data_IF_697946936845
#
_entry.id   IF_697946936845
#
_cell.length_a   1.000
_cell.length_b   1.000
_cell.length_c   1.000
_cell.angle_alpha   90.00
_cell.angle_beta   90.00
_cell.angle_gamma   90.00
#
_symmetry.space_group_name_H-M   'P 1'
#
loop_
_entity.id
_entity.type
_entity.pdbx_description
1 polymer ?
#
# COMPACT_ATOMS: atom_id res chain seq x y z
N UNK A 1 -11.17 -13.90 9.75
CA UNK A 1 -10.01 -13.21 9.11
C UNK A 1 -10.89 -12.71 7.88
N UNK A 2 -11.31 -11.61 7.22
CA UNK A 2 -11.79 -10.63 6.62
C UNK A 2 -10.99 -10.40 4.86
N UNK A 3 -11.60 -10.32 3.90
CA UNK A 3 -10.70 -10.19 2.54
C UNK A 3 -11.69 -8.81 2.18
N UNK A 4 -10.23 -8.46 1.73
CA UNK A 4 -10.58 -7.07 1.37
C UNK A 4 -9.92 -6.84 -0.38
N UNK A 5 -10.62 -7.23 -1.02
CA UNK A 5 -9.90 -7.00 -2.64
C UNK A 5 -9.99 -5.94 -3.24
N UNK A 6 -8.26 -5.42 -3.38
CA UNK A 6 -8.41 -3.63 -3.50
C UNK A 6 -6.87 -3.62 -2.95
N UNK A 7 -6.23 -2.01 -2.87
CA UNK A 7 -5.59 -2.08 -1.84
C UNK A 7 -5.60 -0.83 -0.49
N UNK A 8 -5.30 -1.22 0.72
CA UNK A 8 -5.04 -0.55 1.72
C UNK A 8 -4.32 0.24 2.04
N UNK A 9 -4.27 1.62 1.97
CA UNK A 9 -3.21 2.67 2.03
C UNK A 9 -3.22 3.11 3.76
N UNK A 10 -2.41 2.75 4.24
CA UNK A 10 -2.35 3.59 5.74
C UNK A 10 -1.10 4.04 6.05
N UNK A 11 -1.17 4.34 6.94
CA UNK A 11 0.45 5.58 7.48
C UNK A 11 1.61 5.25 7.77
N UNK A 12 1.11 4.19 9.02
CA UNK A 12 2.25 3.48 9.67
C UNK A 12 2.53 1.83 9.35
N UNK A 13 3.77 1.42 9.45
CA UNK A 13 3.85 0.11 9.79
C UNK A 13 3.08 -0.96 10.95
N UNK A 14 2.76 0.59 12.37
CA UNK A 14 2.41 -0.36 13.02
C UNK A 14 0.47 -0.37 12.69
N UNK A 15 -0.29 0.39 11.67
CA UNK A 15 -1.19 0.04 11.11
C UNK A 15 -1.50 -0.90 10.54
N UNK A 16 -0.67 -1.38 9.88
CA UNK A 16 -0.48 -2.62 8.95
C UNK A 16 -0.20 -3.58 9.59
N UNK A 17 0.40 -3.87 10.43
CA UNK A 17 0.39 -4.78 11.56
C UNK A 17 -0.78 -4.91 12.33
N UNK A 18 -1.36 -4.10 12.81
CA UNK A 18 -2.65 -4.43 13.67
C UNK A 18 -3.69 -5.03 12.12
N UNK A 19 -3.82 -4.30 11.32
CA UNK A 19 -4.91 -4.30 10.42
C UNK A 19 -5.14 -6.14 10.14
N UNK A 20 -3.62 -6.41 9.71
CA UNK A 20 -3.34 -7.64 9.46
C UNK A 20 -3.33 -8.83 9.84
N UNK A 21 -3.78 -9.02 11.50
CA UNK A 21 -3.97 -9.84 12.34
C UNK A 21 -5.52 -9.47 12.08
N UNK A 22 -6.43 -8.89 11.22
CA UNK A 22 -7.99 -9.74 10.76
C UNK A 22 -8.04 -9.24 9.71
N UNK A 23 -7.55 -8.44 8.81
CA UNK A 23 -7.95 -8.02 7.70
C UNK A 23 -6.89 -8.41 6.66
N UNK A 24 -7.24 -9.39 5.63
CA UNK A 24 -6.55 -10.05 4.27
C UNK A 24 -6.47 -9.41 2.70
N UNK A 25 -5.49 -8.42 3.08
CA UNK A 25 -5.31 -7.13 1.48
C UNK A 25 -4.33 -6.87 1.10
N UNK A 26 -3.70 -6.22 -0.11
CA UNK A 26 -3.06 -5.70 -0.20
C UNK A 26 -2.70 -4.07 0.69
N UNK A 27 -1.46 -4.01 1.34
CA UNK A 27 -1.31 -2.81 2.04
C UNK A 27 -0.17 -1.89 1.03
N UNK A 28 -0.32 -0.42 1.45
CA UNK A 28 0.22 0.19 0.77
C UNK A 28 0.58 1.86 2.39
N UNK A 29 2.13 1.22 2.15
CA UNK A 29 2.27 2.46 3.99
C UNK A 29 3.07 3.75 3.30
N UNK A 30 2.42 4.71 3.55
CA UNK A 30 3.07 6.10 3.26
C UNK A 30 4.04 6.68 3.78
N UNK A 31 4.47 6.01 5.13
CA UNK A 31 5.32 6.19 6.14
C UNK A 31 5.34 7.77 6.50
N UNK A 32 3.82 8.27 6.46
CA UNK A 32 4.03 9.39 7.50
C UNK A 32 4.07 10.63 6.14
N UNK A 33 4.68 11.95 6.48
CA UNK A 33 4.35 13.10 5.89
C UNK A 33 5.01 12.81 4.14
N UNK A 34 5.86 11.48 4.21
CA UNK A 34 6.85 11.28 3.00
C UNK A 34 5.88 10.90 1.83
N UNK A 35 4.95 11.14 1.39
CA UNK A 35 4.33 10.64 0.61
C UNK A 35 4.92 11.29 -0.98
N UNK A 36 5.77 10.58 -1.52
CA UNK A 36 6.48 11.12 -2.78
C UNK A 36 5.50 11.60 -4.20
N UNK A 37 5.66 12.37 -4.74
CA UNK A 37 4.99 12.47 -5.81
C UNK A 37 5.28 11.30 -6.90
N UNK A 38 6.09 10.52 -6.84
CA UNK A 38 6.61 9.25 -7.63
C UNK A 38 5.32 7.76 -6.81
N UNK A 39 5.49 8.20 -5.83
CA UNK A 39 4.16 7.14 -4.76
C UNK A 39 2.69 7.18 -5.20
N UNK A 40 2.47 8.49 -5.79
CA UNK A 40 1.12 9.05 -5.99
C UNK A 40 1.03 8.38 -7.51
N UNK A 41 2.05 8.64 -8.27
CA UNK A 41 1.79 8.45 -9.81
C UNK A 41 1.46 6.33 -9.76
N UNK A 42 2.35 5.62 -8.61
CA UNK A 42 2.02 4.29 -8.41
C UNK A 42 0.75 3.87 -8.02
N UNK A 43 -0.12 4.70 -7.23
CA UNK A 43 -1.38 4.94 -6.81
C UNK A 43 -2.21 5.01 -7.61
N UNK A 44 -2.41 6.06 -8.87
CA UNK A 44 -3.03 6.54 -9.85
C UNK A 44 -2.96 5.39 -10.56
N UNK A 45 -1.94 4.62 -11.11
CA UNK A 45 -1.55 3.41 -11.93
C UNK A 45 -2.62 2.43 -10.99
N UNK A 46 -2.14 1.93 -10.00
CA UNK A 46 -3.19 1.08 -9.15
C UNK A 46 -4.23 1.20 -9.61
N UNK A 47 -5.19 2.49 -9.21
CA UNK A 47 -6.25 2.51 -9.23
C UNK A 47 -7.47 2.51 -10.38
N UNK A 48 -6.49 2.64 -11.50
CA UNK A 48 -7.34 1.54 -12.69
C UNK A 48 -7.51 0.39 -13.08
N UNK A 49 -7.33 -0.35 -12.07
CA UNK A 49 -7.34 -1.72 -11.83
C UNK A 49 -8.03 -2.12 -10.97
N UNK A 50 -7.49 -1.83 -9.50
CA UNK A 50 -8.24 -1.86 -8.44
C UNK A 50 -8.66 -0.63 -7.40
N UNK A 51 -9.52 -1.30 -6.23
CA UNK A 51 -9.81 -0.08 -6.03
C UNK A 51 -8.81 -0.14 -4.81
N UNK A 52 -8.87 1.55 -4.48
CA UNK A 52 -7.94 1.98 -3.37
C UNK A 52 -9.00 2.35 -2.25
N UNK A 53 -8.61 1.75 -1.40
CA UNK A 53 -9.01 2.05 0.38
C UNK A 53 -8.18 3.20 1.06
N UNK A 54 -8.35 4.39 1.48
CA UNK A 54 -7.73 5.21 2.45
C UNK A 54 -8.11 5.26 3.88
N UNK A 55 -7.45 4.87 4.60
CA UNK A 55 -7.62 4.72 5.89
C UNK A 55 -6.29 5.36 6.76
N UNK A 56 -6.56 6.36 6.97
CA UNK A 56 -5.37 7.43 7.83
C UNK A 56 -5.66 7.88 9.13
N UNK A 57 -4.46 8.08 9.90
CA UNK A 57 -4.84 8.48 11.36
C UNK A 57 -6.34 9.73 11.43
N UNK A 58 -6.79 10.07 12.67
CA UNK A 58 -7.71 10.86 12.76
C UNK A 58 -7.45 12.25 12.81
N UNK A 59 -6.26 12.53 12.41
CA UNK A 59 -5.47 14.02 12.92
C UNK A 59 -4.87 14.78 11.59
N UNK A 60 -4.83 16.10 11.34
CA UNK A 60 -4.02 17.00 10.61
C UNK A 60 -3.28 16.26 9.87
N UNK A 61 -2.30 15.45 10.23
CA UNK A 61 -1.34 14.96 9.34
C UNK A 61 -2.25 13.48 8.27
N UNK A 62 -2.63 12.74 9.21
CA UNK A 62 -3.70 11.65 8.23
C UNK A 62 -4.78 12.57 7.13
N UNK A 63 -4.94 13.40 7.60
CA UNK A 63 -6.26 14.42 7.01
C UNK A 63 -6.00 14.82 5.38
N UNK A 64 -4.68 15.77 5.91
CA UNK A 64 -3.14 15.67 4.49
C UNK A 64 -3.24 15.09 3.73
N UNK A 65 -2.65 13.84 3.94
CA UNK A 65 -2.31 12.45 3.22
C UNK A 65 -3.92 11.94 2.51
N UNK A 66 -5.23 11.71 3.43
CA UNK A 66 -6.08 11.49 2.78
C UNK A 66 -6.57 12.58 1.78
N UNK A 67 -7.06 13.39 1.63
CA UNK A 67 -6.80 14.85 1.03
C UNK A 67 -6.58 15.04 -0.15
N UNK A 68 -5.04 14.95 0.03
CA UNK A 68 -4.47 14.73 -1.38
C UNK A 68 -4.37 13.68 -2.10
N UNK A 69 -4.15 12.05 -1.56
CA UNK A 69 -4.60 11.09 -2.15
C UNK A 69 -6.23 11.07 -2.70
N UNK A 70 -7.17 11.76 -2.12
CA UNK A 70 -8.45 11.67 -2.72
C UNK A 70 -8.35 12.74 -4.15
N UNK A 71 -8.07 13.54 -3.63
CA UNK A 71 -7.72 14.93 -5.30
C UNK A 71 -6.77 14.28 -6.29
N UNK A 72 -6.24 13.22 -6.42
CA UNK A 72 -5.35 12.90 -7.53
C UNK A 72 -5.92 11.47 -7.78
N UNK A 73 -6.87 10.64 -7.09
CA UNK A 73 -7.07 9.55 -7.35
C UNK A 73 -8.86 9.96 -6.71
N UNK A 74 -9.43 10.17 -7.34
CA UNK A 74 -10.95 10.57 -7.52
C UNK A 74 -11.93 9.67 -6.86
N UNK A 75 -11.86 8.55 -7.35
CA UNK A 75 -12.33 6.92 -7.21
C UNK A 75 -11.42 6.31 -5.82
N UNK A 76 -10.78 6.54 -4.91
CA UNK A 76 -10.52 6.18 -4.01
C UNK A 76 -11.53 6.63 -2.62
N UNK A 77 -11.65 5.58 -2.19
CA UNK A 77 -12.59 5.38 -0.95
C UNK A 77 -11.97 5.82 0.41
N UNK A 78 -12.16 6.78 0.78
CA UNK A 78 -11.82 7.62 2.07
C UNK A 78 -12.53 6.87 3.06
N UNK A 79 -11.93 5.87 4.28
CA UNK A 79 -12.27 5.43 5.27
C UNK A 79 -12.57 6.24 6.46
N UNK A 80 -13.21 6.78 7.31
CA UNK A 80 -13.25 7.61 8.15
C UNK A 80 -13.54 7.18 9.37
N UNK A 81 -12.60 6.83 10.50
CA UNK A 81 -13.08 6.20 12.12
C UNK A 81 -13.79 7.48 12.78
N UNK A 82 -14.94 7.31 13.60
CA UNK A 82 -16.09 8.06 14.19
C UNK A 82 -15.52 8.29 16.06
N UNK A 83 -14.31 9.21 16.01
CA UNK A 83 -14.13 9.17 17.43
C UNK A 83 -14.68 9.93 18.32
N UNK A 84 -15.79 10.48 18.12
CA UNK A 84 -16.90 11.78 18.68
C UNK A 84 -17.69 11.08 19.81
N UNK A 85 -17.34 9.62 20.15
CA UNK A 85 -17.62 8.88 21.23
C UNK A 85 -16.85 8.96 22.24
N UNK A 86 -15.47 8.74 21.96
CA UNK A 86 -14.44 8.37 23.50
C UNK A 86 -14.50 9.61 23.96
N UNK A 87 -14.71 8.80 25.56
CA UNK A 87 -14.55 9.84 26.91
C UNK A 87 -12.84 9.97 27.31
N UNK A 88 -11.79 9.33 26.56
CA UNK A 88 -10.34 9.63 26.38
C UNK A 88 -9.82 10.22 25.18
N UNK A 89 -9.61 11.72 25.32
CA UNK A 89 -8.79 12.79 24.40
C UNK A 89 -7.37 11.99 24.42
N UNK A 90 -6.63 10.74 24.34
CA UNK A 90 -5.77 10.56 23.86
C UNK A 90 -5.21 10.15 22.39
N UNK A 91 -4.19 10.62 22.05
CA UNK A 91 -3.98 10.64 20.37
C UNK A 91 -4.10 9.21 19.92
N UNK A 92 -5.04 8.40 19.27
CA UNK A 92 -5.56 7.56 18.87
C UNK A 92 -5.37 7.12 17.38
N UNK A 93 -4.15 6.81 17.16
CA UNK A 93 -3.97 6.10 15.50
C UNK A 93 -4.97 4.91 14.86
N UNK A 94 -4.74 4.68 13.98
CA UNK A 94 -5.95 3.73 13.24
C UNK A 94 -5.65 2.11 14.07
N UNK A 95 -3.90 1.81 14.93
CA UNK A 95 -3.78 0.94 15.54
C UNK A 95 -4.29 0.84 16.59
N UNK A 96 -4.67 1.83 17.04
CA UNK A 96 -5.09 2.04 18.57
C UNK A 96 -6.94 1.84 18.57
N UNK A 97 -7.57 1.56 17.75
CA UNK A 97 -9.28 1.51 16.97
C UNK A 97 -9.49 0.15 17.31
N UNK A 98 -10.69 -0.11 18.05
CA UNK A 98 -11.65 -1.31 18.15
C UNK A 98 -11.58 -1.62 16.97
N UNK A 99 -11.35 -3.10 16.72
CA UNK A 99 -11.21 -3.86 15.50
C UNK A 99 -12.56 -4.29 15.18
N UNK A 100 -13.51 -4.12 15.51
CA UNK A 100 -15.17 -4.10 15.47
C UNK A 100 -15.71 -2.75 14.63
N UNK A 101 -14.92 -1.50 15.46
CA UNK A 101 -15.26 -0.27 14.18
C UNK A 101 -14.93 -0.27 12.98
N UNK A 102 -13.45 -0.64 13.13
CA UNK A 102 -12.87 -0.80 11.44
C UNK A 102 -13.82 -1.83 10.25
N UNK A 103 -13.97 -3.12 10.79
CA UNK A 103 -14.63 -4.04 10.75
C UNK A 103 -15.94 -3.28 9.79
N UNK A 104 -17.23 -2.63 10.63
CA UNK A 104 -18.04 -2.08 10.68
C UNK A 104 -18.10 -1.02 9.57
N UNK A 105 -16.81 -0.21 9.42
CA UNK A 105 -16.71 0.97 8.20
C UNK A 105 -16.53 -0.17 7.11
N UNK A 106 -15.18 -1.48 7.12
CA UNK A 106 -14.94 -1.74 5.74
C UNK A 106 -16.25 -3.37 4.94
N UNK A 107 -17.39 -3.42 6.04
CA UNK A 107 -17.87 -4.69 6.14
C UNK A 107 -18.94 -4.64 4.74
N UNK A 108 -18.95 -3.72 3.95
CA UNK A 108 -19.62 -3.75 2.81
C UNK A 108 -18.94 -3.98 1.41
N UNK A 109 -17.60 -4.29 1.64
CA UNK A 109 -16.35 -3.82 1.01
C UNK A 109 -15.49 -5.64 0.67
N UNK A 110 -15.69 -6.53 2.01
CA UNK A 110 -15.50 -7.39 2.06
C UNK A 110 -15.75 -8.65 1.12
N UNK A 111 -15.00 -9.58 0.67
CA UNK A 111 -15.38 -10.71 -0.74
C UNK A 111 -15.05 -11.91 0.33
N UNK A 112 -15.39 -12.81 -0.43
CA UNK A 112 -15.25 -14.41 0.21
C UNK A 112 -14.20 -14.97 0.13
N UNK A 113 -13.29 -14.23 -0.45
CA UNK A 113 -11.99 -14.77 -0.87
C UNK A 113 -11.07 -13.77 -1.24
N UNK A 114 -9.75 -13.81 -1.36
CA UNK A 114 -8.54 -13.05 -1.65
C UNK A 114 -7.87 -13.16 -2.78
N UNK A 115 -7.48 -12.78 -3.68
CA UNK A 115 -6.51 -13.27 -4.79
C UNK A 115 -4.86 -13.05 -4.80
N UNK A 116 -4.17 -14.31 -3.77
CA UNK A 116 -2.98 -14.14 -3.68
C UNK A 116 -2.37 -14.14 -4.23
N UNK A 117 -1.83 -13.83 -5.41
CA UNK A 117 -0.92 -14.09 -6.70
C UNK A 117 0.20 -13.17 -6.09
N UNK A 118 1.03 -13.93 -5.30
CA UNK A 118 2.67 -13.58 -5.09
C UNK A 118 3.55 -14.18 -6.18
N UNK A 119 4.04 -13.33 -7.21
CA UNK A 119 5.52 -14.09 -7.43
C UNK A 119 6.75 -13.75 -7.64
N UNK A 120 6.88 -12.33 -7.17
CA UNK A 120 8.20 -12.19 -6.40
C UNK A 120 8.71 -12.12 -5.31
N UNK A 121 9.74 -13.06 -4.65
CA UNK A 121 10.16 -13.03 -3.51
C UNK A 121 11.36 -12.62 -3.25
N UNK A 122 12.12 -12.71 -2.26
CA UNK A 122 13.48 -12.31 -1.77
C UNK A 122 14.18 -13.12 -2.72
N UNK A 123 14.43 -14.73 -3.10
CA UNK A 123 15.01 -15.77 -3.35
C UNK A 123 15.27 -15.14 -4.89
N UNK A 124 14.02 -14.37 -5.87
CA UNK A 124 13.52 -14.50 -7.25
C UNK A 124 14.49 -13.51 -7.65
N UNK A 125 13.89 -12.17 -6.47
CA UNK A 125 15.23 -11.04 -6.94
C UNK A 125 17.15 -11.20 -6.96
N UNK A 126 17.26 -12.29 -6.50
CA UNK A 126 18.73 -12.53 -5.78
C UNK A 126 19.26 -13.23 -7.06
N UNK A 127 18.45 -13.93 -7.70
CA UNK A 127 18.38 -15.01 -8.92
C UNK A 127 18.41 -13.75 -9.99
N UNK A 128 17.33 -12.61 -10.02
CA UNK A 128 17.75 -11.83 -11.01
C UNK A 128 18.87 -10.72 -10.86
N UNK A 129 19.63 -10.90 -10.10
CA UNK A 129 20.47 -10.31 -9.86
C UNK A 129 20.63 -8.62 -8.98
N UNK A 130 19.09 -8.55 -8.63
CA UNK A 130 18.41 -7.05 -7.66
C UNK A 130 19.30 -7.27 -6.73
N UNK A 131 20.59 -7.10 -5.91
CA UNK A 131 21.14 -7.11 -5.17
C UNK A 131 21.84 -5.89 -4.53
N UNK A 132 21.27 -4.55 -5.01
CA UNK A 132 21.72 -3.55 -4.35
C UNK A 132 20.73 -2.29 -4.91
N UNK A 133 21.11 -1.05 -3.77
CA UNK A 133 19.92 0.47 -3.80
C UNK A 133 19.98 0.65 -6.12
N UNK A 134 20.98 0.43 -6.37
CA UNK A 134 20.92 1.45 -7.67
C UNK A 134 20.60 0.84 -8.75
N UNK A 135 20.26 -0.64 -8.98
CA UNK A 135 19.42 -1.88 -9.64
C UNK A 135 17.77 -1.63 -9.09
N UNK A 136 17.63 -1.22 -8.02
CA UNK A 136 16.36 -1.51 -7.28
C UNK A 136 15.66 -0.08 -7.64
N UNK A 137 16.50 1.12 -7.64
CA UNK A 137 15.84 2.73 -8.10
C UNK A 137 15.60 2.21 -9.18
N UNK A 138 16.60 1.78 -10.65
CA UNK A 138 16.43 1.83 -11.69
C UNK A 138 15.30 1.09 -12.12
N UNK A 139 15.17 -0.12 -11.49
CA UNK A 139 13.95 -0.90 -11.57
C UNK A 139 12.57 -0.15 -11.11
N UNK A 140 12.95 0.69 -10.12
CA UNK A 140 11.40 0.79 -9.48
C UNK A 140 11.20 2.10 -10.30
N UNK A 141 12.34 3.16 -11.27
CA UNK A 141 11.34 4.47 -11.80
C UNK A 141 11.25 3.92 -13.20
N UNK A 142 11.80 2.87 -13.65
CA UNK A 142 11.54 2.22 -15.66
C UNK A 142 10.07 1.78 -15.38
N UNK A 143 9.78 1.01 -13.99
CA UNK A 143 8.34 0.25 -13.96
C UNK A 143 7.06 1.69 -13.32
N UNK A 144 7.51 2.33 -12.72
CA UNK A 144 6.84 3.55 -12.07
C UNK A 144 6.24 2.66 -11.08
N UNK A 145 7.18 1.92 -10.28
CA UNK A 145 6.85 1.33 -8.53
C UNK A 145 6.43 2.55 -7.59
N UNK A 146 7.06 3.66 -7.82
CA UNK A 146 7.23 4.58 -6.56
C UNK A 146 8.69 4.51 -6.14
N UNK A 147 8.30 5.31 -4.93
CA UNK A 147 9.85 4.93 -4.04
C UNK A 147 9.69 3.61 -3.25
N UNK A 148 10.97 2.73 -3.74
CA UNK A 148 11.30 1.59 -3.54
C UNK A 148 12.47 1.57 -2.36
N UNK A 149 12.45 2.15 -1.02
CA UNK A 149 13.41 1.97 -0.21
C UNK A 149 14.30 0.95 0.17
N UNK A 150 13.83 -0.35 0.00
CA UNK A 150 14.66 -1.68 -0.09
C UNK A 150 13.54 -2.57 -0.72
N UNK A 151 14.17 -3.64 -0.65
CA UNK A 151 13.79 -4.72 -1.63
C UNK A 151 12.41 -5.43 -0.90
N UNK A 152 12.04 -5.46 -0.12
CA UNK A 152 11.17 -5.38 0.49
C UNK A 152 9.21 -4.93 -0.43
N UNK A 153 9.93 -3.42 0.03
CA UNK A 153 9.45 -2.15 -0.71
C UNK A 153 8.99 -2.83 -2.31
N UNK A 154 9.94 -3.51 -2.72
CA UNK A 154 9.98 -3.01 -4.26
C UNK A 154 9.02 -4.76 -4.51
N UNK A 155 9.50 -5.59 -3.61
CA UNK A 155 8.80 -6.97 -3.83
C UNK A 155 7.31 -6.67 -3.83
N UNK A 156 6.53 -5.91 -2.59
CA UNK A 156 5.92 -5.71 -2.62
C UNK A 156 4.84 -4.59 -3.76
N UNK A 157 5.97 -4.09 -4.23
CA UNK A 157 5.40 -3.10 -5.88
C UNK A 157 4.82 -3.67 -6.94
N UNK A 158 6.07 -4.91 -7.09
CA UNK A 158 5.89 -5.51 -8.07
C UNK A 158 4.83 -6.38 -8.15
N UNK A 159 4.60 -7.39 -7.03
CA UNK A 159 3.46 -7.88 -6.92
C UNK A 159 1.99 -7.03 -7.00
N UNK A 160 2.36 -6.24 -6.17
CA UNK A 160 0.52 -5.33 -6.28
C UNK A 160 0.40 -4.70 -8.05
N UNK A 161 1.83 -4.56 -8.76
CA UNK A 161 1.33 -4.33 -10.15
C UNK A 161 1.07 -5.36 -11.01
N UNK A 162 1.74 -6.42 -10.53
CA UNK A 162 0.99 -7.68 -10.94
C UNK A 162 2.32 -7.91 -12.36
N UNK A 163 3.75 -7.43 -11.83
CA UNK A 163 4.52 -7.62 -13.26
C UNK A 163 4.77 -8.92 -13.41
N UNK A 164 5.24 -8.88 -14.53
CA UNK A 164 5.56 -10.27 -14.99
C UNK A 164 7.18 -10.43 -14.75
N UNK A 165 7.42 -11.80 -15.23
CA UNK A 165 9.10 -12.01 -15.11
C UNK A 165 9.89 -11.31 -16.02
N UNK A 166 9.38 -11.40 -17.11
CA UNK A 166 9.74 -11.14 -18.30
C UNK A 166 9.92 -9.84 -18.36
N UNK A 167 9.37 -9.19 -17.72
CA UNK A 167 9.50 -7.44 -18.18
C UNK A 167 10.34 -7.05 -17.02
N UNK A 168 10.81 -7.27 -16.34
CA UNK A 168 12.00 -7.61 -14.92
C UNK A 168 13.48 -7.81 -15.38
N UNK A 169 12.99 -8.99 -16.14
CA UNK A 169 14.18 -9.84 -16.86
C UNK A 169 15.10 -8.36 -17.54
N UNK A 170 14.20 -8.05 -18.66
CA UNK A 170 13.80 -7.07 -19.82
C UNK A 170 15.37 -5.22 -18.71
N UNK A 171 14.54 -4.65 -17.80
CA UNK A 171 15.10 -3.84 -17.28
C UNK A 171 15.97 -4.00 -16.63
N UNK A 172 16.45 -5.61 -16.26
CA UNK A 172 17.99 -5.77 -15.58
C UNK A 172 18.80 -5.63 -16.71
N UNK A 173 18.65 -6.57 -17.63
CA UNK A 173 19.74 -6.61 -19.20
C UNK A 173 20.31 -5.08 -19.39
N UNK A 174 18.82 -4.17 -19.40
CA UNK A 174 19.17 -2.59 -19.98
C UNK A 174 19.89 -2.13 -19.03
N UNK A 175 19.41 -2.09 -17.58
CA UNK A 175 20.70 -1.59 -16.97
C UNK A 175 22.24 -1.77 -16.62
N UNK A 176 22.69 -3.43 -17.05
CA UNK A 176 24.17 -3.70 -17.62
C UNK A 176 24.49 -3.52 -18.35
N UNK A 177 23.54 -3.23 -19.85
CA UNK A 177 24.57 -2.55 -20.43
C UNK A 177 24.41 -0.79 -20.74
#
# INVERSE_FOLDING_TARGET
MYYLNGVLVVEGKCDKAFLSTFIKTNYFVTNGFDLHNSDIKFLIDLSKENKIFILTDPDDAGERISNRLKNEIPNAIVLKIDFKNRKQYHKHGVAECDKDEIINILKEYFNDKFDESKIFNTSLLINLGINNSDIRNYIADKLNLGNCYNNKALIDRLNLKKIKIKEIEKVVKEYGN
#
